data_IF_994278446095
#
_entry.id   IF_994278446095
#
_cell.length_a   1.000
_cell.length_b   1.000
_cell.length_c   1.000
_cell.angle_alpha   90.00
_cell.angle_beta   90.00
_cell.angle_gamma   90.00
#
_symmetry.space_group_name_H-M   'P 1'
#
loop_
_entity.id
_entity.type
_entity.pdbx_description
1 polymer ?
#
# COMPACT_ATOMS: atom_id res chain seq x y z
N UNK A 1 56.38 -28.65 -11.67
CA UNK A 1 55.01 -29.04 -11.36
C UNK A 1 54.24 -27.55 -10.68
N UNK A 2 53.15 -27.36 -11.68
CA UNK A 2 51.93 -26.28 -11.35
C UNK A 2 51.00 -26.78 -10.46
N UNK A 3 50.91 -25.57 -9.45
CA UNK A 3 49.69 -25.71 -8.70
C UNK A 3 48.63 -24.99 -8.36
N UNK A 4 47.37 -25.45 -9.12
CA UNK A 4 46.06 -25.46 -8.47
C UNK A 4 45.29 -23.99 -8.74
N UNK A 5 45.35 -23.33 -9.97
CA UNK A 5 44.12 -21.99 -9.68
C UNK A 5 42.62 -22.32 -10.06
N UNK A 6 42.05 -23.30 -9.91
CA UNK A 6 40.99 -24.08 -10.35
C UNK A 6 39.66 -23.69 -9.55
N UNK A 7 39.74 -23.52 -8.35
CA UNK A 7 38.27 -23.69 -7.70
C UNK A 7 37.21 -22.51 -7.13
N UNK A 8 37.67 -21.37 -7.60
CA UNK A 8 37.07 -20.28 -7.61
C UNK A 8 36.32 -19.81 -8.21
N UNK A 9 36.02 -20.47 -9.96
CA UNK A 9 35.07 -19.89 -10.51
C UNK A 9 33.77 -21.02 -11.03
N UNK A 10 33.37 -22.00 -10.17
CA UNK A 10 32.84 -23.15 -10.78
C UNK A 10 32.07 -22.67 -9.11
N UNK A 11 31.64 -22.17 -8.37
CA UNK A 11 30.97 -21.96 -7.56
C UNK A 11 30.65 -20.70 -6.88
N UNK A 12 30.94 -19.72 -7.85
CA UNK A 12 30.56 -18.47 -8.22
C UNK A 12 29.26 -18.51 -9.15
N UNK A 13 29.54 -18.97 -10.69
CA UNK A 13 28.21 -19.46 -11.46
C UNK A 13 27.06 -20.31 -10.78
N UNK A 14 27.71 -20.92 -10.24
CA UNK A 14 26.38 -21.97 -9.60
C UNK A 14 25.37 -21.52 -8.41
N UNK A 15 25.98 -20.06 -8.22
CA UNK A 15 25.13 -19.52 -6.32
C UNK A 15 24.32 -18.18 -7.61
N UNK A 16 24.93 -17.82 -8.89
CA UNK A 16 24.53 -16.63 -9.49
C UNK A 16 23.18 -17.37 -10.41
N UNK A 17 23.42 -18.57 -11.39
CA UNK A 17 22.05 -18.99 -11.82
C UNK A 17 21.01 -19.45 -10.63
N UNK A 18 21.27 -19.94 -9.13
CA UNK A 18 20.01 -19.85 -8.20
C UNK A 18 19.40 -18.60 -8.21
N UNK A 19 19.89 -17.17 -8.15
CA UNK A 19 19.37 -16.37 -7.92
C UNK A 19 18.11 -15.65 -8.92
N UNK A 20 18.34 -16.30 -10.21
CA UNK A 20 17.64 -16.15 -11.36
C UNK A 20 16.40 -17.45 -10.90
N UNK A 21 16.77 -18.57 -10.71
CA UNK A 21 15.79 -19.34 -10.40
C UNK A 21 14.99 -19.77 -9.21
N UNK A 22 15.19 -18.94 -8.17
CA UNK A 22 14.42 -18.60 -7.12
C UNK A 22 13.37 -17.31 -8.08
N UNK A 23 13.87 -16.20 -8.31
CA UNK A 23 13.33 -15.13 -8.96
C UNK A 23 11.72 -15.78 -10.02
N UNK A 24 12.53 -16.69 -10.79
CA UNK A 24 11.19 -17.54 -11.72
C UNK A 24 10.17 -18.14 -11.15
N UNK A 25 10.54 -18.65 -9.66
CA UNK A 25 9.11 -19.43 -9.09
C UNK A 25 8.91 -18.43 -8.09
N UNK A 26 9.28 -17.31 -7.48
CA UNK A 26 8.96 -16.14 -6.56
C UNK A 26 7.60 -15.65 -7.71
N UNK A 27 7.71 -15.32 -9.07
CA UNK A 27 6.92 -14.57 -10.12
C UNK A 27 5.89 -15.33 -10.64
N UNK A 28 6.28 -16.90 -10.46
CA UNK A 28 5.51 -18.01 -10.68
C UNK A 28 4.01 -17.99 -9.45
N UNK A 29 4.82 -18.21 -8.35
CA UNK A 29 4.01 -17.89 -6.96
C UNK A 29 2.81 -16.81 -7.09
N UNK A 30 3.47 -14.74 -7.76
CA UNK A 30 2.98 -14.13 -7.60
C UNK A 30 2.10 -13.82 -8.45
N UNK A 31 2.23 -14.62 -10.20
CA UNK A 31 0.96 -15.08 -10.96
C UNK A 31 -0.30 -15.69 -10.30
N UNK A 32 0.22 -16.94 -9.77
CA UNK A 32 -0.40 -17.53 -9.61
C UNK A 32 -1.42 -17.20 -8.53
N UNK A 33 -1.28 -16.74 -7.35
CA UNK A 33 -1.68 -16.07 -6.23
C UNK A 33 -2.78 -14.73 -7.13
N UNK A 34 -2.15 -13.82 -7.83
CA UNK A 34 -3.40 -12.59 -8.25
C UNK A 34 -4.16 -13.68 -9.33
N UNK A 35 -3.99 -14.54 -10.34
CA UNK A 35 -4.95 -14.86 -11.04
C UNK A 35 -6.05 -15.73 -10.17
N UNK A 36 -5.76 -16.41 -9.01
CA UNK A 36 -6.58 -16.62 -8.05
C UNK A 36 -7.65 -15.78 -7.11
N UNK A 37 -7.40 -14.73 -7.19
CA UNK A 37 -8.14 -13.48 -6.38
C UNK A 37 -9.52 -13.20 -7.56
N UNK A 38 -10.39 -13.67 -6.75
CA UNK A 38 -11.81 -13.97 -7.26
C UNK A 38 -12.76 -13.18 -6.36
N UNK A 39 -12.83 -12.59 -5.33
CA UNK A 39 -13.65 -12.18 -4.52
C UNK A 39 -13.43 -10.77 -3.86
N UNK A 40 -12.49 -10.07 -3.71
CA UNK A 40 -12.45 -8.96 -3.02
C UNK A 40 -11.94 -7.81 -3.64
N UNK A 41 -12.45 -6.40 -4.04
CA UNK A 41 -11.68 -5.60 -4.81
C UNK A 41 -10.54 -4.63 -3.49
N UNK A 42 -9.44 -4.80 -3.49
CA UNK A 42 -8.20 -4.08 -3.00
C UNK A 42 -7.94 -2.78 -4.11
N UNK A 43 -7.63 -1.49 -3.33
CA UNK A 43 -7.83 -0.21 -3.84
C UNK A 43 -5.98 -0.44 -5.51
N UNK A 44 -5.37 -1.10 -5.11
CA UNK A 44 -4.65 -1.55 -6.33
C UNK A 44 -4.45 -2.92 -7.01
N UNK A 45 -5.38 -3.55 -6.89
CA UNK A 45 -6.11 -4.84 -7.77
C UNK A 45 -6.27 -4.93 -9.23
N UNK A 46 -5.94 -3.63 -9.80
CA UNK A 46 -5.58 -3.47 -10.96
C UNK A 46 -4.24 -3.69 -11.19
N UNK A 47 -3.61 -2.73 -10.76
CA UNK A 47 -2.21 -2.36 -10.92
C UNK A 47 -1.50 -3.98 -10.75
N UNK A 48 -1.94 -4.68 -9.97
CA UNK A 48 -1.27 -6.01 -9.55
C UNK A 48 -1.64 -7.21 -10.65
N UNK A 49 -2.81 -6.87 -11.01
CA UNK A 49 -2.98 -7.78 -12.60
C UNK A 49 -2.48 -7.15 -13.95
N UNK A 50 -2.25 -5.84 -13.71
CA UNK A 50 -1.32 -5.48 -15.03
C UNK A 50 -0.07 -5.63 -14.99
N UNK A 51 0.40 -5.86 -13.71
CA UNK A 51 2.02 -6.56 -13.14
C UNK A 51 2.42 -7.90 -13.49
N UNK A 52 0.90 -8.32 -13.81
CA UNK A 52 1.01 -9.89 -13.40
C UNK A 52 1.20 -10.45 -15.56
N UNK A 53 0.83 -9.01 -16.46
CA UNK A 53 1.60 -9.23 -17.77
C UNK A 53 2.69 -9.32 -18.05
N UNK A 54 3.20 -8.12 -17.30
CA UNK A 54 4.89 -7.98 -17.37
C UNK A 54 5.98 -8.96 -16.87
N UNK A 55 5.08 -9.19 -15.84
CA UNK A 55 5.98 -10.63 -15.48
C UNK A 55 6.06 -11.74 -16.11
N UNK A 56 5.14 -12.24 -17.15
CA UNK A 56 4.79 -13.31 -17.71
C UNK A 56 5.82 -13.18 -18.58
N UNK A 57 6.19 -12.05 -19.46
CA UNK A 57 6.95 -11.98 -20.36
C UNK A 57 8.81 -11.74 -20.12
N UNK A 58 8.69 -11.35 -18.72
CA UNK A 58 10.44 -11.11 -17.92
C UNK A 58 10.55 -12.69 -17.53
N UNK A 59 9.53 -13.57 -17.24
CA UNK A 59 9.72 -15.39 -16.65
C UNK A 59 10.21 -15.88 -17.12
N UNK A 60 9.33 -15.67 -19.05
CA UNK A 60 10.00 -16.17 -20.06
C UNK A 60 11.38 -15.76 -20.87
N UNK A 61 11.66 -14.89 -20.66
CA UNK A 61 12.86 -14.09 -20.51
C UNK A 61 14.19 -14.54 -19.91
N UNK A 62 13.71 -14.93 -18.07
CA UNK A 62 14.74 -15.55 -17.53
C UNK A 62 14.95 -16.87 -17.61
N UNK A 63 13.99 -17.69 -18.13
CA UNK A 63 13.95 -19.24 -18.30
C UNK A 63 15.02 -19.26 -19.77
N UNK A 64 14.35 -18.67 -20.50
CA UNK A 64 15.70 -18.45 -21.64
C UNK A 64 17.16 -18.33 -21.27
N UNK A 65 17.37 -17.31 -20.28
CA UNK A 65 18.73 -17.26 -19.61
C UNK A 65 19.09 -18.21 -18.62
N UNK A 66 18.59 -18.93 -18.00
CA UNK A 66 18.79 -19.88 -16.99
C UNK A 66 18.94 -21.45 -18.33
N UNK A 67 18.43 -21.14 -18.94
CA UNK A 67 18.67 -22.56 -20.26
C UNK A 67 20.41 -22.29 -20.79
N UNK A 68 20.20 -20.96 -20.97
CA UNK A 68 21.45 -20.72 -22.33
C UNK A 68 22.26 -20.81 -21.40
N UNK A 69 22.76 -20.31 -20.12
CA UNK A 69 23.72 -20.18 -19.47
C UNK A 69 24.91 -19.12 -20.19
N UNK A 70 23.42 -18.04 -19.65
CA UNK A 70 24.29 -16.71 -20.64
C UNK A 70 25.84 -16.18 -19.85
N UNK A 71 26.52 -16.23 -19.92
CA UNK A 71 28.03 -15.28 -19.01
C UNK A 71 27.70 -14.72 -17.79
N UNK A 72 28.09 -15.31 -16.66
CA UNK A 72 27.80 -14.63 -15.50
C UNK A 72 28.22 -13.08 -15.32
N UNK A 73 27.36 -12.28 -15.31
CA UNK A 73 26.94 -11.07 -14.89
C UNK A 73 26.40 -10.70 -13.32
N UNK A 74 27.53 -10.26 -12.61
CA UNK A 74 27.16 -10.20 -10.82
C UNK A 74 26.24 -8.80 -11.00
N UNK A 75 25.70 -8.21 -12.12
CA UNK A 75 24.86 -6.85 -12.12
C UNK A 75 23.34 -7.45 -12.05
N UNK A 76 23.47 -8.73 -13.26
CA UNK A 76 22.18 -9.35 -13.55
C UNK A 76 21.78 -9.70 -12.51
N UNK A 77 22.13 -10.66 -11.75
CA UNK A 77 22.24 -11.63 -10.64
C UNK A 77 21.83 -11.02 -9.01
N UNK A 78 22.90 -9.71 -9.11
CA UNK A 78 22.01 -8.68 -8.02
C UNK A 78 20.68 -8.01 -8.11
N UNK A 79 20.52 -7.79 -9.56
CA UNK A 79 19.07 -6.81 -9.48
C UNK A 79 17.53 -7.82 -9.44
N UNK A 80 18.26 -9.42 -9.60
CA UNK A 80 17.07 -10.54 -9.58
C UNK A 80 16.97 -10.64 -8.22
N UNK A 81 18.00 -10.61 -7.65
CA UNK A 81 17.72 -10.53 -5.93
C UNK A 81 16.61 -9.57 -5.44
N UNK A 82 17.14 -8.87 -5.63
CA UNK A 82 16.57 -7.18 -5.25
C UNK A 82 15.07 -7.24 -5.87
N UNK A 83 15.07 -7.81 -7.08
CA UNK A 83 13.53 -7.99 -7.70
C UNK A 83 12.60 -9.06 -6.81
N UNK A 84 13.51 -10.06 -6.46
CA UNK A 84 12.47 -11.42 -5.97
C UNK A 84 12.27 -11.17 -4.96
N UNK A 85 13.03 -10.30 -3.51
CA UNK A 85 12.29 -9.68 -2.57
C UNK A 85 11.55 -8.77 -2.84
N UNK A 86 11.10 -7.91 -3.93
CA UNK A 86 10.20 -7.05 -3.69
C UNK A 86 9.03 -7.70 -4.28
N UNK A 87 9.11 -8.80 -5.10
CA UNK A 87 8.06 -9.86 -6.17
C UNK A 87 7.40 -10.82 -4.39
N UNK A 88 8.30 -10.88 -3.72
CA UNK A 88 7.53 -11.82 -2.32
C UNK A 88 7.34 -10.69 -1.38
N UNK A 89 7.97 -9.35 -1.29
CA UNK A 89 6.77 -8.68 -0.18
C UNK A 89 5.59 -8.13 -0.59
N UNK A 90 5.21 -8.05 -1.85
CA UNK A 90 3.98 -7.64 -2.68
C UNK A 90 3.08 -8.69 -3.14
N UNK A 91 3.57 -10.16 -2.77
CA UNK A 91 2.99 -11.14 -2.79
C UNK A 91 2.08 -11.12 -0.94
N UNK A 92 3.38 -11.00 -0.13
CA UNK A 92 2.79 -11.33 1.01
C UNK A 92 1.72 -10.02 1.40
N UNK A 93 2.35 -9.14 1.35
CA UNK A 93 0.98 -7.69 1.44
C UNK A 93 0.05 -8.23 0.74
N UNK A 94 -0.24 -8.93 -0.42
CA UNK A 94 -1.23 -9.22 -0.96
C UNK A 94 -2.65 -10.51 -0.37
N UNK A 95 -1.18 -11.71 0.60
CA UNK A 95 -1.65 -12.76 0.40
C UNK A 95 -2.35 -12.37 2.49
N UNK A 96 -2.02 -11.02 2.42
CA UNK A 96 -2.17 -10.81 3.77
C UNK A 96 -3.57 -9.53 4.03
N UNK A 97 -3.59 -8.82 2.61
CA UNK A 97 -4.70 -8.07 2.58
C UNK A 97 -6.33 -8.33 2.72
N UNK A 98 -7.07 -7.45 3.73
CA UNK A 98 -8.21 -7.22 3.97
C UNK A 98 -9.42 -6.63 3.92
N UNK A 99 -10.58 -7.04 3.81
CA UNK A 99 -11.08 -5.37 3.30
C UNK A 99 -11.65 -4.64 5.16
N UNK A 100 -10.90 -5.18 6.07
CA UNK A 100 -10.99 -4.42 7.45
C UNK A 100 -9.49 -3.62 7.22
N UNK A 101 -8.64 -3.32 6.45
CA UNK A 101 -7.54 -2.58 5.87
C UNK A 101 -8.01 -1.67 5.62
N UNK A 102 -7.33 -0.58 6.21
CA UNK A 102 -7.12 0.63 5.64
C UNK A 102 -6.96 1.16 4.12
N UNK A 103 -7.74 1.48 3.30
CA UNK A 103 -7.53 1.98 2.23
C UNK A 103 -6.25 2.69 1.73
N UNK A 104 -6.46 3.89 2.23
CA UNK A 104 -5.04 4.78 2.03
C UNK A 104 -3.69 3.94 2.73
N UNK A 105 -3.58 3.21 3.72
CA UNK A 105 -2.56 2.46 3.66
C UNK A 105 -2.24 1.69 2.94
N UNK A 106 -3.07 1.16 2.24
CA UNK A 106 -3.12 0.08 1.36
C UNK A 106 -2.41 0.25 -0.14
N UNK A 107 -2.81 1.27 -0.43
CA UNK A 107 -2.04 1.79 -1.80
C UNK A 107 -0.65 2.49 -1.16
N UNK A 108 -0.38 3.09 0.02
CA UNK A 108 0.65 3.76 0.47
C UNK A 108 1.98 2.55 0.36
N UNK A 109 1.43 1.37 0.87
CA UNK A 109 2.82 0.18 0.75
C UNK A 109 2.27 -0.70 -0.40
N UNK A 110 1.44 -0.70 -1.05
CA UNK A 110 1.57 -1.68 -1.58
C UNK A 110 2.68 -1.05 -3.27
N UNK A 111 2.09 0.44 -3.56
CA UNK A 111 2.62 0.89 -4.76
C UNK A 111 4.22 1.35 -4.53
N UNK A 112 4.64 1.40 -3.76
CA UNK A 112 6.30 1.76 -3.49
C UNK A 112 6.49 0.43 -4.22
N UNK A 113 6.26 -1.08 -4.07
CA UNK A 113 6.37 -2.11 -4.38
C UNK A 113 6.27 -2.66 -6.03
N UNK A 114 5.12 -2.05 -6.03
CA UNK A 114 4.69 -2.28 -7.43
C UNK A 114 5.78 -1.11 -8.60
N UNK A 115 5.92 -0.18 -8.54
CA UNK A 115 6.99 0.35 -8.75
C UNK A 115 8.27 0.13 -8.60
N UNK A 116 8.72 -0.52 -7.57
CA UNK A 116 10.17 -1.42 -7.62
C UNK A 116 10.32 -2.46 -8.52
N UNK A 117 8.68 -3.44 -8.80
CA UNK A 117 8.97 -4.20 -9.45
C UNK A 117 9.17 -4.17 -10.66
N UNK A 118 8.41 -2.98 -11.14
CA UNK A 118 8.42 -2.57 -12.56
C UNK A 118 9.81 -1.97 -12.77
N UNK A 119 10.47 -1.09 -12.20
CA UNK A 119 12.16 -0.28 -12.51
C UNK A 119 12.85 -2.15 -12.67
N UNK A 120 13.32 -3.03 -11.33
CA UNK A 120 14.05 -4.03 -11.56
C UNK A 120 13.82 -4.65 -12.84
N UNK A 121 12.62 -5.04 -12.91
CA UNK A 121 11.83 -5.85 -13.79
C UNK A 121 12.84 -5.01 -15.56
N UNK A 122 12.24 -3.85 -15.52
CA UNK A 122 13.15 -3.20 -16.90
C UNK A 122 14.41 -3.00 -16.78
N UNK A 123 15.38 -3.22 -15.71
CA UNK A 123 16.93 -3.26 -15.36
C UNK A 123 16.94 -4.56 -15.58
N UNK A 124 16.25 -5.13 -15.22
CA UNK A 124 16.76 -6.84 -15.96
C UNK A 124 16.85 -7.02 -17.41
N UNK A 125 15.72 -6.63 -17.97
CA UNK A 125 15.70 -6.44 -19.77
C UNK A 125 16.82 -6.25 -20.29
N UNK A 126 17.31 -4.56 -19.60
CA UNK A 126 18.22 -3.89 -19.90
C UNK A 126 19.46 -4.61 -20.26
N UNK A 127 19.79 -4.86 -19.40
CA UNK A 127 21.26 -5.95 -18.94
C UNK A 127 21.05 -6.75 -19.79
N UNK A 128 19.95 -8.03 -19.92
CA UNK A 128 19.94 -9.05 -20.55
C UNK A 128 20.27 -8.46 -22.18
N UNK A 129 19.80 -7.81 -22.50
CA UNK A 129 19.22 -6.75 -23.78
C UNK A 129 21.09 -6.51 -24.67
N UNK A 130 21.66 -5.89 -22.91
CA UNK A 130 23.04 -5.51 -23.77
C UNK A 130 24.08 -6.94 -23.67
N UNK A 131 23.84 -8.14 -22.79
CA UNK A 131 24.29 -9.01 -22.88
C UNK A 131 23.99 -10.23 -24.34
N UNK A 132 22.99 -10.01 -24.81
CA UNK A 132 22.22 -10.77 -25.74
C UNK A 132 23.10 -10.06 -27.39
N UNK A 133 23.22 -8.81 -27.00
CA UNK A 133 23.53 -8.00 -28.81
C UNK A 133 25.24 -8.63 -28.81
N UNK A 134 25.99 -9.02 -27.33
CA UNK A 134 27.24 -9.78 -27.94
C UNK A 134 27.06 -11.04 -28.26
N UNK A 135 25.62 -11.86 -28.27
CA UNK A 135 25.37 -13.41 -29.26
C UNK A 135 24.36 -13.11 -29.73
N UNK A 136 24.55 -13.71 -31.13
CA UNK A 136 23.99 -13.29 -32.05
C UNK A 136 22.49 -14.41 -32.29
N UNK A 137 21.49 -14.64 -31.34
CA UNK A 137 20.93 -15.50 -30.97
C UNK A 137 19.62 -14.38 -31.33
N UNK A 138 18.84 -14.18 -32.11
CA UNK A 138 18.18 -13.58 -33.10
C UNK A 138 16.74 -13.79 -32.12
N UNK A 139 16.16 -14.97 -31.46
CA UNK A 139 14.69 -14.90 -30.45
C UNK A 139 14.75 -14.24 -29.23
N UNK A 140 16.13 -14.60 -28.27
CA UNK A 140 16.02 -14.03 -27.08
C UNK A 140 15.70 -12.40 -27.24
N UNK A 141 16.56 -11.71 -28.10
CA UNK A 141 16.61 -10.23 -28.36
C UNK A 141 14.93 -9.79 -28.34
N UNK A 142 14.49 -10.67 -29.36
CA UNK A 142 13.02 -10.35 -29.45
C UNK A 142 11.67 -10.14 -28.22
N UNK A 143 12.36 -11.18 -27.43
CA UNK A 143 10.98 -11.09 -26.45
C UNK A 143 11.77 -10.58 -25.48
N UNK A 144 13.06 -10.03 -25.02
CA UNK A 144 13.69 -9.02 -24.16
C UNK A 144 12.66 -7.68 -24.70
N UNK A 145 13.06 -7.27 -26.25
CA UNK A 145 12.42 -6.02 -26.41
C UNK A 145 10.73 -6.02 -26.24
N UNK A 146 9.80 -7.23 -26.30
CA UNK A 146 8.89 -6.74 -26.31
C UNK A 146 8.14 -6.83 -24.57
N UNK A 147 9.16 -7.66 -23.72
CA UNK A 147 8.77 -7.23 -22.13
C UNK A 147 9.57 -5.78 -21.87
N UNK A 148 10.56 -4.87 -22.43
CA UNK A 148 11.05 -4.15 -22.69
C UNK A 148 9.65 -2.67 -22.47
N UNK A 149 8.89 -2.96 -23.74
CA UNK A 149 7.91 -2.28 -24.16
C UNK A 149 6.78 -2.28 -23.21
N UNK A 150 6.54 -3.23 -23.12
CA UNK A 150 5.77 -3.27 -22.14
C UNK A 150 5.19 -2.88 -20.88
N UNK A 151 6.73 -3.56 -20.45
CA UNK A 151 7.33 -2.76 -18.92
C UNK A 151 7.29 -1.21 -19.10
N UNK A 152 7.07 -0.35 -20.14
CA UNK A 152 7.73 1.10 -20.25
C UNK A 152 6.26 1.73 -20.28
N UNK A 153 4.98 0.83 -21.13
CA UNK A 153 3.58 1.46 -21.57
C UNK A 153 2.71 0.82 -20.08
N UNK A 154 3.27 0.39 -19.15
CA UNK A 154 2.49 -0.35 -17.78
C UNK A 154 2.76 1.28 -16.89
N UNK A 155 0.77 1.12 -17.11
CA UNK A 155 0.66 2.60 -16.15
C UNK A 155 0.08 2.08 -14.66
N UNK A 156 0.79 2.73 -13.99
CA UNK A 156 0.20 2.95 -12.52
C UNK A 156 -1.06 3.44 -11.83
N UNK A 157 -1.52 3.11 -10.90
CA UNK A 157 -2.68 4.13 -10.67
C UNK A 157 -2.30 5.48 -9.84
N UNK A 158 -2.64 6.64 -10.33
CA UNK A 158 -1.81 7.47 -9.82
C UNK A 158 -1.92 8.18 -8.55
N UNK A 159 -3.09 7.59 -7.82
CA UNK A 159 -3.49 7.20 -6.62
C UNK A 159 -2.59 8.01 -5.30
N UNK A 160 -1.62 7.31 -5.42
CA UNK A 160 -0.19 7.43 -4.73
C UNK A 160 0.26 8.78 -4.53
N UNK A 161 0.25 9.32 -5.87
CA UNK A 161 0.63 10.90 -6.29
C UNK A 161 -0.12 11.60 -5.46
N UNK A 162 -1.49 11.29 -4.94
CA UNK A 162 -2.58 12.50 -4.70
C UNK A 162 -2.05 12.36 -3.28
N UNK A 163 -2.12 11.20 -2.51
CA UNK A 163 -2.06 10.81 -1.25
C UNK A 163 -0.69 11.47 -0.74
N UNK A 164 0.51 11.05 -1.24
CA UNK A 164 1.83 11.60 -0.76
C UNK A 164 1.44 13.43 -0.94
N UNK A 165 0.89 13.79 -2.07
CA UNK A 165 1.03 15.72 -2.23
C UNK A 165 0.16 16.02 -0.80
N UNK A 166 -1.16 15.28 -0.67
CA UNK A 166 -1.42 15.63 0.30
C UNK A 166 -0.85 15.65 1.64
N UNK A 167 0.18 14.65 2.07
CA UNK A 167 1.03 14.01 3.03
C UNK A 167 2.14 15.03 3.13
N UNK A 168 2.60 15.67 2.17
CA UNK A 168 4.00 16.43 1.86
C UNK A 168 3.34 18.24 2.24
N UNK A 169 2.22 18.51 1.89
CA UNK A 169 1.53 19.76 1.99
C UNK A 169 1.26 19.78 3.88
N UNK A 170 0.89 18.55 4.17
CA UNK A 170 0.88 18.73 5.94
C UNK A 170 2.13 18.68 6.49
N UNK A 171 3.39 18.12 6.12
CA UNK A 171 4.30 18.96 6.90
C UNK A 171 5.29 20.33 6.76
N UNK A 172 4.57 21.00 5.78
CA UNK A 172 4.62 22.90 5.64
C UNK A 172 4.07 23.65 6.35
N UNK A 173 2.87 22.92 7.21
CA UNK A 173 1.96 23.16 7.90
C UNK A 173 0.70 24.09 7.27
N UNK A 174 0.58 23.69 5.78
CA UNK A 174 -0.32 23.87 4.78
C UNK A 174 -1.31 23.11 4.82
N UNK A 175 -2.64 23.82 4.88
CA UNK A 175 -3.88 22.33 4.78
C UNK A 175 -3.95 22.11 3.37
N UNK A 176 -3.55 20.49 2.97
CA UNK A 176 -4.17 20.02 1.97
C UNK A 176 -4.72 20.84 0.69
N UNK A 177 -4.30 20.70 -0.65
CA UNK A 177 -5.49 21.27 -1.39
C UNK A 177 -6.32 20.64 -1.73
N UNK A 178 -7.52 20.96 -1.80
CA UNK A 178 -8.85 20.55 -1.64
C UNK A 178 -9.07 19.76 -3.35
N UNK A 179 -8.22 19.52 -4.07
CA UNK A 179 -8.37 18.80 -5.33
C UNK A 179 -7.85 17.44 -5.02
N UNK A 180 -6.76 17.34 -4.79
CA UNK A 180 -6.47 16.36 -4.00
C UNK A 180 -7.41 15.24 -3.17
N UNK A 181 -7.85 15.69 -2.24
CA UNK A 181 -8.56 15.25 -0.72
C UNK A 181 -9.51 15.02 -1.76
N UNK A 182 -10.74 15.70 -2.74
CA UNK A 182 -11.08 15.44 -3.45
C UNK A 182 -10.94 14.45 -4.27
N UNK A 183 -10.29 13.91 -5.01
CA UNK A 183 -9.68 12.93 -5.75
C UNK A 183 -9.38 11.41 -5.09
N UNK A 184 -9.20 11.69 -3.95
CA UNK A 184 -9.05 10.70 -2.74
C UNK A 184 -10.07 9.87 -2.26
N UNK A 185 -10.82 10.84 -2.19
CA UNK A 185 -12.75 10.50 -1.52
C UNK A 185 -13.47 9.75 -2.44
N UNK A 186 -13.22 10.43 -3.99
CA UNK A 186 -13.87 9.84 -4.92
C UNK A 186 -12.86 8.49 -5.24
N UNK A 187 -12.23 8.34 -5.32
CA UNK A 187 -11.26 7.24 -6.20
C UNK A 187 -11.39 5.80 -4.53
N UNK A 188 -11.12 6.41 -3.36
CA UNK A 188 -11.52 5.07 -2.39
C UNK A 188 -12.60 5.10 -2.01
N UNK A 189 -13.81 5.49 -2.62
CA UNK A 189 -15.16 5.61 -2.08
C UNK A 189 -15.28 6.56 -0.72
N UNK A 190 -14.57 6.75 -0.72
CA UNK A 190 -14.64 7.94 1.18
C UNK A 190 -15.89 8.78 1.09
N UNK A 191 -17.25 8.33 0.43
CA UNK A 191 -18.24 9.61 -0.08
C UNK A 191 -19.60 9.54 1.07
N UNK A 192 -19.51 8.36 2.00
CA UNK A 192 -20.14 8.34 3.50
C UNK A 192 -19.67 8.65 4.35
N UNK A 193 -20.06 8.99 6.03
CA UNK A 193 -19.41 9.46 7.05
C UNK A 193 -19.43 7.43 7.85
N UNK A 194 -20.07 6.94 7.37
CA UNK A 194 -19.83 5.56 7.64
C UNK A 194 -18.68 4.91 6.85
N UNK A 195 -18.37 4.94 5.65
CA UNK A 195 -17.02 4.64 5.24
C UNK A 195 -15.84 5.40 5.41
N UNK A 196 -15.98 6.44 5.81
CA UNK A 196 -14.76 7.19 6.71
C UNK A 196 -14.82 6.80 8.19
N UNK A 197 -15.38 6.66 9.03
CA UNK A 197 -15.62 5.81 10.02
C UNK A 197 -15.14 4.65 10.12
N UNK A 198 -15.09 3.98 9.10
CA UNK A 198 -14.89 2.37 8.82
C UNK A 198 -13.25 2.94 8.92
N UNK A 199 -12.73 3.65 7.81
CA UNK A 199 -11.41 3.92 7.22
C UNK A 199 -10.45 4.44 8.30
N UNK A 200 -11.16 5.17 9.34
CA UNK A 200 -10.40 5.22 10.47
C UNK A 200 -10.39 4.74 11.43
N UNK A 201 -11.04 4.10 11.56
CA UNK A 201 -10.85 2.86 12.59
C UNK A 201 -9.74 1.75 12.13
N UNK A 202 -9.44 1.61 10.89
CA UNK A 202 -8.96 0.87 10.17
C UNK A 202 -7.68 1.34 10.30
N UNK A 203 -7.05 2.69 9.77
CA UNK A 203 -5.61 3.07 10.06
C UNK A 203 -5.15 3.33 11.57
N UNK A 204 -6.42 2.98 12.41
CA UNK A 204 -6.11 2.93 13.58
C UNK A 204 -5.98 1.76 14.44
N UNK A 205 -6.14 1.01 13.71
CA UNK A 205 -5.79 -0.70 14.33
C UNK A 205 -4.29 -0.80 13.13
N UNK A 206 -3.92 -0.19 12.10
CA UNK A 206 -2.41 -0.67 11.71
C UNK A 206 -1.51 0.28 12.60
N UNK A 207 -1.98 2.02 13.08
CA UNK A 207 -1.19 2.23 13.68
C UNK A 207 -0.97 1.61 15.06
N UNK A 208 -1.95 1.05 15.55
CA UNK A 208 -1.32 -0.17 16.83
C UNK A 208 -0.78 -1.26 16.73
N UNK A 209 -0.91 -1.36 15.29
CA UNK A 209 0.21 -2.99 14.88
C UNK A 209 1.35 -2.51 14.73
N UNK A 210 1.74 -1.58 14.00
CA UNK A 210 3.18 -0.67 13.77
C UNK A 210 3.58 -0.28 15.11
N UNK A 211 2.97 0.11 15.72
CA UNK A 211 3.45 0.58 17.64
C UNK A 211 4.02 -0.80 18.12
N UNK A 212 3.06 -1.21 18.08
CA UNK A 212 3.83 -3.10 18.75
C UNK A 212 5.47 -3.36 17.77
N UNK A 213 5.42 -3.48 16.75
CA UNK A 213 6.11 -3.68 15.84
C UNK A 213 7.49 -2.91 15.81
N UNK A 214 7.41 -1.79 16.53
CA UNK A 214 8.33 -0.83 16.79
C UNK A 214 9.33 -0.06 15.67
N UNK A 215 8.50 -0.12 14.09
CA UNK A 215 8.87 0.10 13.11
C UNK A 215 9.19 1.95 13.40
N UNK A 216 9.98 2.69 13.25
CA UNK A 216 10.02 4.18 13.54
C UNK A 216 9.06 5.09 12.65
N UNK A 217 9.53 4.56 10.87
CA UNK A 217 9.45 5.56 9.82
C UNK A 217 8.45 4.88 9.30
N UNK A 218 7.50 3.88 9.81
CA UNK A 218 6.11 3.52 9.27
C UNK A 218 5.17 3.86 10.28
N UNK A 219 5.21 4.12 12.08
CA UNK A 219 4.61 4.99 12.70
C UNK A 219 4.52 6.47 12.50
N UNK A 220 5.36 7.37 12.16
CA UNK A 220 5.35 8.39 11.04
C UNK A 220 4.76 8.65 10.27
N UNK A 221 4.63 7.41 9.31
CA UNK A 221 3.64 8.00 8.21
C UNK A 221 2.54 7.45 8.32
N UNK A 222 2.21 6.27 9.09
CA UNK A 222 0.91 6.61 9.76
C UNK A 222 0.23 7.35 10.62
N UNK A 223 0.98 7.67 11.50
CA UNK A 223 0.52 9.25 11.86
C UNK A 223 0.05 10.26 11.28
N UNK A 224 0.77 10.71 10.25
CA UNK A 224 0.51 11.79 8.76
C UNK A 224 -0.95 11.25 8.30
N UNK A 225 -1.56 9.88 8.04
CA UNK A 225 -2.46 9.09 7.26
C UNK A 225 -3.30 9.57 8.25
N UNK A 226 -3.27 9.51 9.60
CA UNK A 226 -4.62 9.64 10.82
C UNK A 226 -4.76 11.06 10.59
N UNK A 227 -3.75 12.57 10.48
CA UNK A 227 -3.74 13.45 9.69
C UNK A 227 -4.68 13.77 8.73
N UNK A 228 -4.12 13.02 7.67
CA UNK A 228 -4.75 12.63 6.69
C UNK A 228 -6.59 13.21 6.48
N UNK A 229 -6.91 11.98 7.37
CA UNK A 229 -8.21 11.50 7.62
C UNK A 229 -9.06 13.28 7.86
N UNK A 230 -8.53 13.27 9.45
CA UNK A 230 -8.92 14.28 9.83
C UNK A 230 -9.21 15.93 8.74
N UNK A 231 -8.28 16.34 7.86
CA UNK A 231 -8.36 16.81 6.69
C UNK A 231 -9.31 16.48 5.80
N UNK A 232 -9.88 15.06 5.33
CA UNK A 232 -10.56 14.58 4.38
C UNK A 232 -11.74 14.84 4.98
N UNK A 233 -12.08 14.29 6.71
CA UNK A 233 -13.16 14.80 7.24
C UNK A 233 -13.91 16.44 7.21
N UNK A 234 -12.67 17.16 7.33
CA UNK A 234 -13.30 18.73 6.99
C UNK A 234 -13.25 19.18 5.87
N UNK A 235 -12.63 18.48 4.87
CA UNK A 235 -13.07 18.83 3.54
C UNK A 235 -14.38 18.08 3.45
N UNK A 236 -15.07 16.87 3.64
CA UNK A 236 -16.38 16.80 3.28
C UNK A 236 -16.99 17.41 4.02
N UNK A 237 -16.64 18.48 5.28
CA UNK A 237 -17.77 18.90 6.42
C UNK A 237 -18.54 20.24 5.50
N UNK A 238 -17.11 20.97 4.82
CA UNK A 238 -16.86 22.57 4.21
C UNK A 238 -17.73 22.33 2.57
N UNK A 239 -17.54 21.33 2.27
CA UNK A 239 -17.86 20.89 0.40
C UNK A 239 -19.94 20.77 0.91
N UNK A 240 -20.54 21.80 0.22
CA UNK A 240 -21.79 21.96 -0.37
C UNK A 240 -22.22 20.62 -1.05
N UNK A 241 -21.52 19.78 -1.48
CA UNK A 241 -21.72 18.41 -1.96
C UNK A 241 -22.32 17.09 -0.83
N UNK A 242 -22.00 17.31 0.56
CA UNK A 242 -21.70 16.96 1.24
C UNK A 242 -23.06 16.90 2.70
N UNK A 243 -23.77 18.48 2.35
CA UNK A 243 -24.66 19.34 3.34
C UNK A 243 -26.05 18.38 3.04
N UNK A 244 -26.59 18.78 4.61
CA UNK A 244 -28.03 18.57 4.47
C UNK A 244 -29.29 17.32 4.51
N UNK A 245 -29.68 16.87 5.82
CA UNK A 245 -30.77 16.57 5.93
C UNK A 245 -31.40 18.32 5.74
N UNK A 246 -32.55 18.11 5.20
CA UNK A 246 -33.20 19.28 4.74
C UNK A 246 -32.82 20.51 4.28
N UNK A 247 -31.91 20.51 3.95
CA UNK A 247 -30.71 21.87 3.33
C UNK A 247 -30.50 22.98 4.56
N UNK A 248 -30.69 22.88 5.64
CA UNK A 248 -30.07 23.55 7.18
C UNK A 248 -28.17 22.45 6.92
N UNK A 249 -27.32 23.67 7.09
CA UNK A 249 -26.46 23.45 7.51
C UNK A 249 -26.26 22.74 9.42
N UNK A 250 -25.82 21.74 9.31
CA UNK A 250 -25.83 21.51 11.05
C UNK A 250 -24.14 22.32 11.25
N UNK A 251 -24.57 22.97 12.83
CA UNK A 251 -22.78 23.50 13.00
C UNK A 251 -21.97 22.84 13.39
N UNK A 252 -20.78 22.53 13.02
CA UNK A 252 -19.79 21.80 13.84
C UNK A 252 -19.51 21.65 14.98
N UNK A 253 -20.42 22.26 15.68
CA UNK A 253 -19.86 21.80 17.61
C UNK A 253 -21.50 20.73 17.65
N UNK A 254 -21.99 20.84 16.68
CA UNK A 254 -23.05 19.57 17.37
C UNK A 254 -23.18 18.86 16.13
N UNK A 255 -21.74 18.28 14.95
CA UNK A 255 -21.48 17.45 14.82
C UNK A 255 -20.86 16.45 15.61
N UNK A 256 -20.97 15.08 15.70
CA UNK A 256 -19.78 13.74 15.83
C UNK A 256 -18.90 13.66 15.49
N UNK A 257 -17.46 14.36 16.18
CA UNK A 257 -16.22 13.88 15.64
C UNK A 257 -15.75 13.07 14.73
N UNK A 258 -16.69 11.45 15.25
CA UNK A 258 -16.30 10.16 14.37
C UNK A 258 -17.14 10.17 12.92
N UNK A 259 -18.23 10.09 13.29
CA UNK A 259 -19.35 10.31 11.88
C UNK A 259 -20.10 11.64 11.65
N UNK A 260 -18.89 12.85 11.47
CA UNK A 260 -19.68 13.77 11.21
C UNK A 260 -21.20 13.85 10.83
N UNK A 261 -21.66 13.34 11.82
CA UNK A 261 -23.55 13.59 11.58
C UNK A 261 -24.49 14.12 12.76
N UNK A 262 -25.27 14.94 12.88
CA UNK A 262 -25.67 15.73 14.17
C UNK A 262 -25.92 14.42 15.23
N UNK A 263 -25.19 14.86 16.36
CA UNK A 263 -25.48 13.98 17.77
C UNK A 263 -26.66 14.06 18.37
N UNK A 264 -27.37 12.85 18.47
CA UNK A 264 -28.84 12.73 18.81
C UNK A 264 -28.63 12.20 20.30
N UNK A 265 -27.50 11.59 20.55
CA UNK A 265 -27.22 10.92 21.98
C UNK A 265 -25.37 11.51 22.41
N UNK A 266 -25.33 12.75 22.47
CA UNK A 266 -24.04 12.90 22.73
C UNK A 266 -23.89 12.68 24.09
N UNK A 267 -22.51 12.09 23.83
CA UNK A 267 -21.44 11.19 25.35
C UNK A 267 -20.58 12.27 25.30
N UNK A 268 -19.47 12.70 26.60
CA UNK A 268 -18.49 13.37 27.05
C UNK A 268 -17.48 12.14 27.55
N UNK A 269 -16.40 11.57 26.22
CA UNK A 269 -15.30 11.32 26.80
C UNK A 269 -14.09 11.86 27.85
N UNK A 270 -13.13 11.17 28.71
CA UNK A 270 -11.97 11.21 29.44
C UNK A 270 -11.39 12.36 28.85
N UNK A 271 -11.75 12.63 27.40
CA UNK A 271 -10.38 13.94 27.03
C UNK A 271 -11.30 15.51 27.09
N UNK A 272 -12.66 14.93 27.61
CA UNK A 272 -13.57 16.70 27.29
C UNK A 272 -13.85 16.31 26.17
N UNK A 273 -14.09 15.45 25.15
CA UNK A 273 -14.42 15.60 23.46
C UNK A 273 -15.98 15.02 23.44
N UNK A 274 -16.78 15.66 23.00
CA UNK A 274 -18.22 14.70 22.75
C UNK A 274 -18.22 13.97 21.47
N UNK A 275 -19.07 13.35 21.68
CA UNK A 275 -19.06 11.98 20.24
C UNK A 275 -20.56 12.02 20.56
N UNK A 276 -21.22 11.41 19.43
CA UNK A 276 -22.51 10.42 19.35
C UNK A 276 -21.99 8.73 19.91
N UNK A 277 -23.05 8.50 20.95
CA UNK A 277 -22.70 7.55 21.95
C UNK A 277 -22.46 6.05 20.69
N UNK A 278 -23.35 5.79 19.57
CA UNK A 278 -23.41 4.62 18.70
C UNK A 278 -22.17 4.83 17.97
N UNK A 279 -21.57 5.99 17.89
CA UNK A 279 -20.01 6.20 16.98
C UNK A 279 -18.92 5.58 18.12
N UNK A 280 -19.06 6.57 19.35
CA UNK A 280 -17.64 6.25 20.27
C UNK A 280 -17.67 4.57 20.52
N UNK A 281 -19.01 4.42 20.70
CA UNK A 281 -18.71 3.38 21.29
C UNK A 281 -18.39 1.84 20.34
N UNK A 282 -18.92 2.65 18.63
CA UNK A 282 -18.31 1.14 17.47
C UNK A 282 -16.54 1.37 18.11
N UNK A 283 -16.64 2.47 18.51
CA UNK A 283 -14.73 3.11 17.94
C UNK A 283 -14.20 2.21 19.34
N UNK A 284 -14.69 2.41 20.49
CA UNK A 284 -14.06 0.89 21.66
C UNK A 284 -14.44 0.29 21.49
N UNK A 285 -15.75 -0.45 21.11
CA UNK A 285 -15.66 -1.86 20.59
C UNK A 285 -14.31 -2.84 19.85
N UNK A 286 -14.33 -1.96 19.07
CA UNK A 286 -12.74 -2.18 17.95
C UNK A 286 -11.37 -2.59 18.83
N UNK A 287 -11.75 -1.86 20.06
CA UNK A 287 -10.36 -2.00 21.20
C UNK A 287 -9.48 -0.82 21.30
N UNK A 288 -10.54 0.03 20.45
CA UNK A 288 -9.27 1.38 20.15
C UNK A 288 -9.92 2.21 21.29
N UNK A 289 -8.40 2.24 22.52
CA UNK A 289 -9.57 2.66 24.52
C UNK A 289 -8.86 4.31 24.04
N UNK A 290 -8.50 4.81 22.80
CA UNK A 290 -8.51 6.36 22.72
C UNK A 290 -9.19 7.61 22.10
N UNK A 291 -8.91 8.34 22.75
CA UNK A 291 -9.71 9.30 21.57
C UNK A 291 -9.30 9.73 20.66
N UNK A 292 -10.54 9.66 19.29
CA UNK A 292 -9.89 9.71 18.15
C UNK A 292 -9.67 11.41 17.76
N UNK A 293 -9.76 11.83 18.27
CA UNK A 293 -9.20 13.27 18.33
C UNK A 293 -8.03 14.05 19.12
N UNK A 294 -7.64 13.47 20.31
CA UNK A 294 -6.97 13.73 20.87
C UNK A 294 -5.73 13.03 21.27
N UNK A 295 -6.11 11.86 21.18
CA UNK A 295 -5.10 10.59 21.20
C UNK A 295 -4.97 10.05 22.66
N UNK A 296 -5.68 10.69 23.66
CA UNK A 296 -5.53 10.48 24.85
C UNK A 296 -6.92 9.22 25.10
N UNK A 297 -6.22 8.52 26.31
CA UNK A 297 -7.53 7.78 26.70
C UNK A 297 -8.87 8.00 26.94
N UNK A 298 -9.79 7.09 25.75
CA UNK A 298 -11.27 7.56 25.90
C UNK A 298 -11.72 6.40 27.02
N UNK A 299 -12.73 6.69 27.79
CA UNK A 299 -13.55 5.84 28.84
C UNK A 299 -14.46 6.75 28.44
N UNK A 300 -16.00 6.57 28.42
CA UNK A 300 -16.93 6.98 28.66
C UNK A 300 -17.38 7.39 30.41
N UNK A 301 -17.74 8.49 30.69
CA UNK A 301 -18.07 8.55 32.33
C UNK A 301 -19.51 7.82 31.97
N UNK A 302 -19.67 6.71 33.06
CA UNK A 302 -20.75 5.85 32.88
C UNK A 302 -21.45 7.15 34.28
N UNK A 303 -22.90 7.38 33.49
CA UNK A 303 -23.50 8.50 34.00
C UNK A 303 -23.98 7.63 35.70
N UNK A 304 -23.66 7.74 37.12
CA UNK A 304 -23.75 6.89 38.21
C UNK A 304 -25.49 7.16 38.33
N UNK A 305 -25.81 5.80 37.89
CA UNK A 305 -26.97 5.30 37.96
C UNK A 305 -26.80 3.70 39.24
N UNK A 306 -26.16 3.76 39.07
CA UNK A 306 -25.99 1.80 40.01
C UNK A 306 -25.10 2.44 41.43
N UNK A 307 -25.90 3.29 42.54
CA UNK A 307 -25.64 3.09 43.79
C UNK A 307 -26.67 2.59 44.30
N UNK A 308 -26.63 1.40 44.39
CA UNK A 308 -27.41 0.64 45.56
C UNK A 308 -26.06 0.45 46.24
N UNK A 309 -27.07 0.19 47.73
CA UNK A 309 -26.09 0.04 48.90
C UNK A 309 -25.44 1.79 49.44
#
# INVERSE_FOLDING_TARGET
MPTSTGLTHVNRGQMDMKSASCLINSISRFIHLVSCQTFKPMPTQNDYRNMVGSLKLLKQVLDEVVDHKVPSDEILFKECEELDVAVNEAREFMENWCPKMSKICSILWSQPLLIKIQSSSLEICRIIGRLSQSSPSTSSLTAVQLCMQELQCLELERLSEHIEEALRSQQDEIVPPTGHLIKIIESLSLTSNQELLKESVAVEKERMKVQVNKIKGKLDQINQVVVLISNIRDCMVKSDRFKAISGVPIPPYFRCPLSLELMLDPVIVASGQTYERASIQKWLDHGLNICPKTHQTAHTHKSHSELHC
#
